data_IF_547677552291
#
_entry.id   IF_547677552291
#
_cell.length_a   1.000
_cell.length_b   1.000
_cell.length_c   1.000
_cell.angle_alpha   90.00
_cell.angle_beta   90.00
_cell.angle_gamma   90.00
#
_symmetry.space_group_name_H-M   'P 1'
#
loop_
_entity.id
_entity.type
_entity.pdbx_description
1 polymer ?
#
# COMPACT_ATOMS: atom_id res chain seq x y z
N UNK A 1 -16.22 -10.65 -23.25
CA UNK A 1 -15.74 -10.52 -22.38
C UNK A 1 -14.42 -11.06 -22.31
N UNK A 2 -13.26 -10.21 -22.03
CA UNK A 2 -12.45 -9.55 -22.24
C UNK A 2 -11.55 -10.34 -20.91
N UNK A 3 -10.33 -11.98 -21.54
CA UNK A 3 -9.76 -12.39 -21.15
C UNK A 3 -8.27 -11.83 -20.57
N UNK A 4 -8.49 -11.87 -19.07
CA UNK A 4 -7.48 -11.11 -18.47
C UNK A 4 -6.16 -11.89 -18.75
N UNK A 5 -4.87 -11.52 -19.24
CA UNK A 5 -3.32 -11.64 -19.32
C UNK A 5 -3.11 -11.96 -17.74
N UNK A 6 -2.19 -13.06 -17.16
CA UNK A 6 -1.78 -12.95 -16.63
C UNK A 6 -0.33 -11.76 -16.30
N UNK A 7 -0.28 -11.49 -17.52
CA UNK A 7 0.91 -10.18 -17.29
C UNK A 7 0.16 -8.58 -17.19
N UNK A 8 -1.41 -8.29 -17.35
CA UNK A 8 -1.77 -7.11 -16.54
C UNK A 8 -2.33 -6.68 -15.48
N UNK A 9 -2.16 -5.77 -14.96
CA UNK A 9 -2.71 -4.76 -14.09
C UNK A 9 -4.08 -4.60 -14.11
N UNK A 10 -4.39 -5.37 -12.90
CA UNK A 10 -5.95 -4.88 -12.64
C UNK A 10 -6.01 -4.18 -11.10
N UNK A 11 -7.04 -3.55 -11.05
CA UNK A 11 -7.77 -3.25 -9.45
C UNK A 11 -9.27 -3.23 -9.94
N UNK A 12 -9.96 -3.60 -9.24
CA UNK A 12 -11.33 -3.92 -9.08
C UNK A 12 -11.90 -3.79 -7.66
N UNK A 13 -13.36 -3.33 -8.00
CA UNK A 13 -13.58 -2.52 -6.96
C UNK A 13 -15.48 -3.95 -6.87
N UNK A 14 -15.87 -3.78 -5.85
CA UNK A 14 -16.76 -4.95 -5.71
C UNK A 14 -17.61 -4.05 -4.42
N UNK A 15 -18.97 -4.39 -4.43
CA UNK A 15 -20.20 -3.76 -3.77
C UNK A 15 -20.62 -5.38 -2.90
N UNK A 16 -20.94 -5.33 -1.86
CA UNK A 16 -21.87 -6.70 -1.05
C UNK A 16 -22.64 -6.31 -0.50
N UNK A 17 -23.90 -6.21 -1.80
CA UNK A 17 -25.29 -5.61 -0.73
C UNK A 17 -26.23 -6.06 0.57
N UNK A 18 -25.68 -7.66 0.94
CA UNK A 18 -25.99 -8.02 1.72
C UNK A 18 -25.32 -7.58 3.37
N UNK A 19 -26.83 -7.42 3.95
CA UNK A 19 -26.55 -6.23 5.59
C UNK A 19 -25.68 -7.22 6.32
N UNK A 20 -24.48 -6.74 7.15
CA UNK A 20 -23.74 -5.47 6.59
C UNK A 20 -23.19 -5.38 5.30
N UNK A 21 -23.84 -4.40 4.62
CA UNK A 21 -22.62 -4.20 3.27
C UNK A 21 -21.07 -3.79 3.59
N UNK A 22 -20.32 -4.58 2.36
CA UNK A 22 -19.08 -4.51 2.46
C UNK A 22 -18.54 -3.97 0.70
N UNK A 23 -17.40 -2.94 1.30
CA UNK A 23 -16.43 -2.72 -0.39
C UNK A 23 -15.85 -3.53 -0.37
N UNK A 24 -15.04 -4.02 -1.40
CA UNK A 24 -13.83 -4.79 -1.73
C UNK A 24 -13.25 -4.46 -2.42
N UNK A 25 -11.91 -4.23 -2.49
CA UNK A 25 -10.79 -3.54 -3.37
C UNK A 25 -10.27 -4.61 -3.72
N UNK A 26 -9.71 -5.52 -4.78
CA UNK A 26 -8.40 -6.02 -5.08
C UNK A 26 -7.74 -5.30 -6.17
N UNK A 27 -6.20 -5.95 -6.23
CA UNK A 27 -5.48 -5.28 -7.19
C UNK A 27 -4.72 -6.43 -7.54
N UNK A 28 -4.14 -6.07 -8.64
CA UNK A 28 -3.03 -7.20 -8.96
C UNK A 28 -2.20 -6.22 -9.73
N UNK A 29 -0.58 -6.00 -9.76
CA UNK A 29 0.31 -5.27 -10.79
C UNK A 29 1.07 -6.75 -10.45
N UNK A 30 1.66 -6.07 -12.18
CA UNK A 30 2.46 -7.07 -12.73
C UNK A 30 3.78 -6.46 -13.46
N UNK A 31 3.22 -5.54 -14.35
CA UNK A 31 3.69 -4.70 -15.36
C UNK A 31 4.17 -3.65 -14.75
N UNK A 32 3.49 -2.98 -14.15
CA UNK A 32 3.83 -1.75 -13.23
C UNK A 32 4.41 -2.55 -12.00
N UNK A 33 4.13 -3.29 -11.23
CA UNK A 33 5.41 -3.72 -10.18
C UNK A 33 6.56 -3.70 -10.51
N UNK A 34 6.83 -4.48 -12.01
CA UNK A 34 8.00 -4.33 -12.27
C UNK A 34 8.84 -3.33 -12.68
N UNK A 35 7.65 -2.18 -13.28
CA UNK A 35 8.62 -1.02 -13.65
C UNK A 35 9.15 -0.42 -12.56
N UNK A 36 8.26 -0.33 -11.55
CA UNK A 36 8.72 0.82 -10.19
C UNK A 36 9.30 0.43 -9.57
N UNK A 37 10.62 -0.79 -9.79
CA UNK A 37 11.73 -1.05 -9.59
C UNK A 37 12.65 -1.30 -10.32
N UNK A 38 12.51 -1.24 -11.04
CA UNK A 38 13.27 -2.23 -12.70
C UNK A 38 14.52 -0.67 -12.44
N UNK A 39 14.18 0.48 -12.76
CA UNK A 39 15.22 1.51 -12.53
C UNK A 39 16.13 2.21 -11.32
N UNK A 40 15.65 1.28 -10.32
CA UNK A 40 16.55 1.62 -9.06
C UNK A 40 17.57 0.94 -8.33
N UNK A 41 17.60 -0.12 -9.18
CA UNK A 41 18.78 -1.55 -8.55
C UNK A 41 18.30 -1.84 -7.30
N UNK A 42 17.07 -2.30 -6.88
CA UNK A 42 16.90 -2.14 -5.61
C UNK A 42 17.19 -4.08 -5.40
N UNK A 43 17.62 -4.09 -4.02
CA UNK A 43 17.48 -5.21 -3.77
C UNK A 43 16.51 -6.22 -3.54
N UNK A 44 16.09 -7.58 -3.74
CA UNK A 44 14.54 -8.08 -3.71
C UNK A 44 13.90 -7.91 -2.90
N UNK A 45 14.69 -8.16 -1.70
CA UNK A 45 13.09 -7.52 0.11
C UNK A 45 12.86 -6.04 -0.17
N UNK A 46 14.07 -4.85 -0.44
CA UNK A 46 13.05 -3.89 -0.68
C UNK A 46 12.52 -3.44 -2.12
N UNK A 47 12.45 -4.45 -3.03
CA UNK A 47 11.90 -4.23 -4.61
C UNK A 47 10.42 -4.60 -3.71
N UNK A 48 10.60 -5.65 -3.07
CA UNK A 48 8.92 -6.02 -2.67
C UNK A 48 8.36 -5.33 -1.52
N UNK A 49 9.29 -4.70 -0.90
CA UNK A 49 8.58 -3.51 0.36
C UNK A 49 7.95 -2.43 -0.65
N UNK A 50 8.60 -2.26 -1.76
CA UNK A 50 8.28 -0.89 -2.57
C UNK A 50 7.14 -1.20 -3.16
N UNK A 51 6.73 -2.37 -3.73
CA UNK A 51 5.69 -3.24 -4.28
C UNK A 51 4.40 -3.29 -3.43
N UNK A 52 4.85 -3.63 -2.14
CA UNK A 52 3.61 -3.40 -1.33
C UNK A 52 3.06 -2.53 -0.79
N UNK A 53 3.92 -1.30 -0.64
CA UNK A 53 3.74 0.04 -0.15
C UNK A 53 2.86 0.59 -1.41
N UNK A 54 3.24 0.43 -2.65
CA UNK A 54 2.53 0.83 -3.88
C UNK A 54 1.09 0.05 -4.00
N UNK A 55 1.02 -1.32 -4.07
CA UNK A 55 -0.28 -2.02 -3.86
C UNK A 55 -0.92 -1.41 -2.74
N UNK A 56 -0.49 -1.17 -1.57
CA UNK A 56 -1.15 -0.46 -0.02
C UNK A 56 -1.84 1.16 -0.96
N UNK A 57 -0.82 1.83 -1.30
CA UNK A 57 -1.15 3.28 -1.74
C UNK A 57 -2.35 3.11 -2.96
N UNK A 58 -2.25 2.17 -4.01
CA UNK A 58 -3.17 1.26 -5.21
C UNK A 58 -4.98 1.27 -4.26
N UNK A 59 -5.21 0.78 -3.28
CA UNK A 59 -6.31 -0.13 -2.84
C UNK A 59 -6.94 1.01 -2.07
N UNK A 60 -6.08 1.46 -1.50
CA UNK A 60 -6.17 2.94 -0.56
C UNK A 60 -7.25 3.82 -1.64
N UNK A 61 -6.51 3.73 -2.69
CA UNK A 61 -6.75 5.14 -3.31
C UNK A 61 -8.35 5.21 -4.31
N UNK A 62 -8.29 3.58 -4.56
CA UNK A 62 -9.94 3.10 -5.32
C UNK A 62 -10.44 2.77 -4.21
N UNK A 63 -10.35 2.99 -2.97
CA UNK A 63 -11.43 2.91 -1.57
C UNK A 63 -11.86 4.04 -1.65
N UNK A 64 -11.64 5.24 -1.42
CA UNK A 64 -11.86 6.17 -1.11
C UNK A 64 -12.38 7.45 -2.66
N UNK A 65 -13.10 7.99 -2.62
CA UNK A 65 -13.52 9.40 -3.73
C UNK A 65 -12.88 10.67 -2.98
N UNK A 66 -11.98 10.48 -3.73
CA UNK A 66 -11.02 11.66 -3.70
C UNK A 66 -10.58 12.70 -5.21
N UNK A 67 -10.29 13.47 -5.55
CA UNK A 67 -9.41 14.23 -6.03
C UNK A 67 -7.57 14.58 -5.55
N UNK A 68 -7.35 13.72 -5.81
CA UNK A 68 -5.69 14.32 -5.77
C UNK A 68 -4.38 12.89 -5.56
N UNK A 69 -3.35 12.93 -4.58
CA UNK A 69 -2.65 11.66 -4.19
C UNK A 69 -2.87 11.58 -2.83
N UNK A 70 -2.65 9.85 -3.00
CA UNK A 70 -2.50 9.09 -1.59
C UNK A 70 -0.72 8.33 -1.64
N UNK A 71 -0.33 9.05 -0.46
CA UNK A 71 0.86 8.73 0.28
C UNK A 71 0.98 7.74 1.31
N UNK A 72 1.72 6.80 0.95
CA UNK A 72 1.80 5.73 2.18
C UNK A 72 3.47 6.28 2.15
N UNK A 73 3.91 6.09 3.93
CA UNK A 73 5.80 6.07 3.78
C UNK A 73 5.46 5.06 5.18
N UNK A 74 6.96 5.35 5.05
CA UNK A 74 7.50 4.37 6.43
C UNK A 74 8.64 4.85 6.27
N UNK A 75 9.09 5.18 7.85
CA UNK A 75 10.45 6.10 7.88
C UNK A 75 11.00 5.16 9.22
N UNK A 76 12.38 5.25 8.94
CA UNK A 76 12.79 4.23 10.28
C UNK A 76 14.70 4.00 10.72
N UNK A 77 14.95 3.66 11.81
CA UNK A 77 16.04 4.08 11.84
C UNK A 77 16.51 2.25 11.41
N UNK A 78 16.19 1.31 10.52
CA UNK A 78 17.21 0.33 9.97
C UNK A 78 17.59 0.45 9.00
N UNK A 79 18.18 -0.77 8.30
CA UNK A 79 19.17 -0.85 7.35
C UNK A 79 17.76 -0.25 6.26
N UNK A 80 16.67 -0.10 5.57
CA UNK A 80 15.88 0.14 5.15
C UNK A 80 15.33 1.63 6.00
N UNK A 81 15.41 2.65 5.76
CA UNK A 81 15.50 4.12 6.81
C UNK A 81 14.04 4.64 5.64
N UNK A 82 14.27 4.40 4.31
CA UNK A 82 12.61 5.32 4.07
C UNK A 82 12.05 4.60 2.87
N UNK A 83 10.76 4.40 3.14
CA UNK A 83 9.89 3.70 2.00
C UNK A 83 8.88 4.84 1.68
N UNK A 84 8.83 5.23 0.38
CA UNK A 84 7.28 5.81 0.12
C UNK A 84 7.11 5.34 -1.20
N UNK A 85 5.57 4.76 -1.20
CA UNK A 85 4.72 4.94 -2.41
C UNK A 85 3.75 6.24 -2.63
N UNK A 86 3.72 6.80 -3.52
CA UNK A 86 1.98 7.16 -4.26
C UNK A 86 1.12 6.96 -4.80
N UNK A 87 -0.06 7.42 -4.89
CA UNK A 87 -0.63 6.87 -6.43
C UNK A 87 -1.50 8.25 -5.92
N UNK A 88 -1.84 8.44 -7.30
CA UNK A 88 -2.72 9.61 -7.65
C UNK A 88 -3.90 9.24 -7.82
N UNK A 89 -4.88 9.92 -8.29
CA UNK A 89 -6.61 9.28 -8.05
C UNK A 89 -6.90 8.68 -9.54
N UNK A 90 -6.30 8.93 -10.82
CA UNK A 90 -5.95 8.51 -12.14
C UNK A 90 -5.22 7.39 -12.19
N UNK A 91 -4.20 7.22 -11.16
CA UNK A 91 -3.69 5.46 -11.01
C UNK A 91 -2.48 5.71 -11.32
N UNK A 92 -1.68 6.86 -11.44
CA UNK A 92 -0.14 6.53 -11.44
C UNK A 92 0.56 6.54 -10.37
N UNK A 93 1.24 5.51 -10.21
CA UNK A 93 2.09 5.04 -8.89
C UNK A 93 3.37 5.76 -9.28
N UNK A 94 4.33 6.05 -7.85
CA UNK A 94 5.39 6.17 -7.76
C UNK A 94 6.42 5.58 -6.63
N UNK A 95 7.10 5.00 -6.43
CA UNK A 95 7.39 4.32 -5.21
C UNK A 95 9.13 4.84 -5.24
N UNK A 96 9.85 5.28 -3.92
CA UNK A 96 11.25 5.51 -3.63
C UNK A 96 11.42 4.29 -2.18
N UNK A 97 12.53 3.91 -2.09
CA UNK A 97 13.54 3.70 -1.18
C UNK A 97 15.05 4.06 -0.57
N UNK A 98 14.91 4.11 0.60
CA UNK A 98 16.15 4.92 0.88
C UNK A 98 16.93 3.56 1.58
N UNK A 99 18.03 3.03 1.38
CA UNK A 99 18.59 1.52 1.92
C UNK A 99 19.62 1.71 2.16
N UNK A 100 20.50 0.30 3.36
CA UNK A 100 21.98 0.39 3.70
C UNK A 100 22.62 -0.56 2.36
N UNK A 101 23.53 -0.23 1.39
CA UNK A 101 23.97 -0.73 0.15
C UNK A 101 25.01 -1.84 0.87
N UNK A 102 25.11 -2.43 2.26
CA UNK A 102 25.32 -3.52 2.91
C UNK A 102 24.42 -4.18 3.41
N UNK A 103 23.16 -4.35 2.73
CA UNK A 103 21.91 -4.26 3.48
C UNK A 103 21.94 -6.39 3.39
N UNK A 104 21.99 -7.06 4.36
CA UNK A 104 22.06 -8.29 4.64
C UNK A 104 20.47 -8.65 5.12
N UNK A 105 19.63 -8.26 5.78
CA UNK A 105 18.76 -8.44 6.10
C UNK A 105 17.82 -9.01 5.11
N UNK A 106 16.62 -10.12 5.99
CA UNK A 106 15.65 -10.10 5.13
C UNK A 106 14.44 -9.96 5.61
N UNK A 107 14.27 -10.65 7.12
CA UNK A 107 12.90 -10.03 7.47
C UNK A 107 11.90 -8.30 7.43
N UNK A 108 11.15 -8.60 7.84
CA UNK A 108 10.44 -7.12 7.79
C UNK A 108 10.98 -6.58 8.94
N UNK A 109 10.95 -6.74 10.13
CA UNK A 109 11.29 -5.85 11.63
C UNK A 109 12.66 -5.61 11.44
N UNK A 110 13.68 -6.74 11.03
CA UNK A 110 15.15 -6.42 10.52
C UNK A 110 15.43 -5.64 9.72
N UNK A 111 14.53 -5.61 8.70
CA UNK A 111 14.78 -4.68 7.02
C UNK A 111 14.37 -2.56 7.84
N UNK A 112 13.74 -2.92 8.61
CA UNK A 112 12.78 -1.65 8.82
C UNK A 112 13.52 -1.04 10.38
N UNK A 113 13.43 -1.70 11.56
CA UNK A 113 14.04 -1.70 12.62
C UNK A 113 12.84 -1.05 13.55
N UNK A 114 13.25 0.06 14.10
CA UNK A 114 11.72 1.26 14.65
C UNK A 114 11.74 2.76 14.07
N UNK A 115 10.24 3.21 14.07
CA UNK A 115 10.02 4.21 13.30
C UNK A 115 8.61 4.33 13.63
N UNK A 116 8.32 5.12 12.26
CA UNK A 116 6.71 5.56 12.08
C UNK A 116 6.11 5.13 10.54
N UNK A 117 4.79 4.89 10.68
CA UNK A 117 4.37 4.80 9.40
C UNK A 117 3.06 5.57 9.08
N UNK A 118 2.88 6.44 8.27
CA UNK A 118 2.05 7.39 7.69
C UNK A 118 1.30 7.18 6.70
N UNK A 119 -0.50 7.19 6.74
CA UNK A 119 -1.16 7.81 5.38
C UNK A 119 -1.08 9.12 5.06
N UNK A 120 -0.83 9.53 3.87
CA UNK A 120 -1.69 10.75 3.48
C UNK A 120 -2.71 10.86 2.53
N UNK A 121 -3.34 11.67 2.83
CA UNK A 121 -4.73 12.11 1.75
C UNK A 121 -4.37 13.31 1.71
N UNK A 122 -3.65 13.61 0.09
CA UNK A 122 -3.66 15.70 -0.32
C UNK A 122 -4.64 15.49 -1.15
N UNK A 123 -5.82 15.91 -1.08
CA UNK A 123 -6.65 16.34 -2.15
C UNK A 123 -6.30 17.53 -2.73
N UNK A 124 -6.53 17.65 -3.98
CA UNK A 124 -6.39 19.07 -5.07
C UNK A 124 -7.04 19.94 -4.66
N UNK A 125 -8.32 19.46 -3.79
CA UNK A 125 -9.74 20.58 -3.32
C UNK A 125 -9.67 20.18 -1.91
N UNK A 126 -9.36 20.95 -0.69
CA UNK A 126 -9.83 20.94 0.86
C UNK A 126 -8.16 20.82 1.57
N UNK A 127 -8.86 20.38 2.56
CA UNK A 127 -7.27 19.86 3.83
C UNK A 127 -6.61 18.49 3.99
N UNK A 128 -5.87 18.61 3.79
CA UNK A 128 -4.43 17.40 3.54
C UNK A 128 -4.44 16.89 5.07
N UNK A 129 -5.17 15.39 4.98
CA UNK A 129 -5.21 14.37 6.22
C UNK A 129 -4.18 13.82 6.21
N UNK A 130 -3.44 13.25 7.85
CA UNK A 130 -2.29 12.47 8.16
C UNK A 130 -2.60 11.54 9.41
N UNK A 131 -2.80 10.77 8.89
CA UNK A 131 -2.67 9.49 10.06
C UNK A 131 -1.40 9.08 10.45
N UNK A 132 -1.02 8.63 11.56
CA UNK A 132 0.28 8.08 11.91
C UNK A 132 0.53 6.82 12.49
N UNK A 133 1.29 6.17 12.43
CA UNK A 133 1.45 5.16 13.46
C UNK A 133 2.16 4.45 13.64
N UNK A 134 3.10 3.96 14.85
CA UNK A 134 4.26 3.09 15.17
C UNK A 134 4.40 2.43 14.54
N UNK A 135 5.91 2.23 14.07
CA UNK A 135 6.30 0.97 12.96
C UNK A 135 6.62 -0.01 14.05
N UNK A 136 5.57 -0.61 14.89
CA UNK A 136 6.31 -1.98 15.70
C UNK A 136 5.70 -3.19 15.02
N UNK A 137 5.02 -3.16 13.84
CA UNK A 137 3.76 -4.60 13.05
C UNK A 137 5.17 -5.31 12.52
N UNK A 138 4.67 -6.66 12.18
CA UNK A 138 5.85 -7.37 11.46
C UNK A 138 5.67 -7.55 9.80
N UNK A 139 4.61 -6.81 9.21
CA UNK A 139 4.29 -6.25 7.82
C UNK A 139 3.88 -5.16 7.57
N UNK A 140 4.08 -4.92 6.13
CA UNK A 140 3.35 -3.31 5.43
C UNK A 140 1.92 -3.39 5.83
N UNK A 141 1.09 -4.55 5.55
CA UNK A 141 -0.16 -5.11 6.09
C UNK A 141 -0.54 -4.86 7.51
N UNK A 142 0.19 -5.32 8.37
CA UNK A 142 -0.09 -5.39 9.83
C UNK A 142 -0.16 -3.92 10.26
N UNK A 143 0.74 -2.95 9.65
CA UNK A 143 1.03 -1.32 9.72
C UNK A 143 -0.43 -0.56 8.93
N UNK A 144 -0.66 -1.11 7.89
CA UNK A 144 -2.39 -0.61 7.52
C UNK A 144 -2.99 -0.68 8.41
N UNK A 145 -3.24 -2.09 9.06
CA UNK A 145 -4.48 -2.72 9.51
C UNK A 145 -4.35 -1.97 10.82
N UNK A 146 -3.17 -1.42 11.78
CA UNK A 146 -3.17 -0.93 12.32
C UNK A 146 -3.31 0.65 12.62
N UNK A 147 -3.57 1.29 11.53
CA UNK A 147 -3.88 2.76 11.12
C UNK A 147 -5.13 2.29 10.97
N UNK A 148 -5.37 1.54 10.34
CA UNK A 148 -7.46 1.65 10.26
C UNK A 148 -8.04 1.34 11.69
N UNK A 149 -7.48 0.81 12.46
CA UNK A 149 -8.17 0.19 13.85
C UNK A 149 -7.82 1.77 14.97
N UNK A 150 -6.93 3.05 14.39
CA UNK A 150 -6.65 4.26 15.05
C UNK A 150 -7.41 5.24 14.11
N UNK A 151 -7.84 5.28 13.20
CA UNK A 151 -7.81 6.45 12.17
C UNK A 151 -9.42 6.11 11.46
N UNK A 152 -9.68 4.69 11.42
CA UNK A 152 -10.76 5.02 10.16
C UNK A 152 -12.10 4.25 11.32
N UNK A 153 -13.20 4.75 11.38
CA UNK A 153 -14.84 4.89 11.70
C UNK A 153 -15.51 3.79 11.62
N UNK A 154 -14.70 3.06 9.99
CA UNK A 154 -15.44 1.77 9.33
C UNK A 154 -14.48 0.62 9.86
N UNK A 155 -14.85 -0.73 10.00
CA UNK A 155 -14.05 -1.91 10.51
C UNK A 155 -13.38 -1.92 8.57
N UNK A 156 -11.77 -1.90 8.66
CA UNK A 156 -10.99 -2.19 7.48
C UNK A 156 -10.27 -2.71 7.36
N UNK A 157 -10.01 -3.90 7.11
CA UNK A 157 -8.69 -5.30 6.71
C UNK A 157 -7.81 -4.66 5.27
N UNK A 158 -6.71 -5.19 5.27
CA UNK A 158 -5.71 -4.84 4.12
C UNK A 158 -4.85 -6.37 4.34
N UNK A 159 -4.71 -7.21 3.06
CA UNK A 159 -3.63 -8.12 2.76
C UNK A 159 -3.18 -8.23 1.48
N UNK A 160 -1.44 -7.90 1.82
CA UNK A 160 -0.92 -7.53 0.75
C UNK A 160 0.47 -8.79 0.50
N UNK A 161 0.87 -9.13 -0.52
CA UNK A 161 1.75 -10.19 -1.11
C UNK A 161 2.78 -9.54 -2.30
N UNK A 162 3.85 -9.69 -2.41
CA UNK A 162 4.92 -9.08 -3.39
C UNK A 162 6.20 -10.13 -3.33
N UNK A 163 6.66 -10.30 -4.27
CA UNK A 163 7.85 -11.32 -4.69
C UNK A 163 8.90 -10.66 -5.65
N UNK A 164 8.82 -9.24 -5.86
CA UNK A 164 9.65 -8.96 -6.50
C UNK A 164 9.72 -8.83 -7.62
N UNK A 165 8.49 -9.38 -8.37
CA UNK A 165 7.91 -9.68 -9.76
C UNK A 165 6.30 -9.08 -9.93
N UNK A 166 5.67 -9.62 -9.38
CA UNK A 166 4.11 -9.41 -9.12
C UNK A 166 3.90 -8.58 -7.64
N UNK A 167 2.73 -7.77 -7.77
CA UNK A 167 2.15 -7.74 -5.99
C UNK A 167 0.41 -7.91 -6.14
N UNK A 168 0.08 -8.18 -5.22
CA UNK A 168 -1.99 -8.53 -5.21
C UNK A 168 -2.12 -8.45 -3.73
N UNK A 169 -3.08 -7.76 -3.80
CA UNK A 169 -3.64 -7.83 -2.69
C UNK A 169 -5.31 -7.50 -2.16
N UNK A 170 -5.61 -7.33 -1.17
CA UNK A 170 -7.52 -6.97 -0.68
C UNK A 170 -7.65 -6.16 0.23
N UNK A 171 -8.24 -5.06 -0.24
CA UNK A 171 -8.88 -4.39 1.08
C UNK A 171 -10.37 -4.82 0.75
N UNK A 172 -10.71 -4.80 2.65
CA UNK A 172 -12.29 -5.12 2.35
C UNK A 172 -12.97 -4.20 3.89
N UNK A 173 -13.55 -3.32 3.45
CA UNK A 173 -14.08 -2.27 4.52
C UNK A 173 -15.69 -2.86 4.67
N UNK A 174 -16.05 -3.03 5.99
CA UNK A 174 -17.58 -2.66 6.25
C UNK A 174 -18.01 -1.54 6.13
N UNK A 175 -19.73 -1.52 5.62
CA UNK A 175 -20.03 -0.08 5.07
C UNK A 175 -20.80 0.15 6.39
N UNK A 176 -21.26 1.72 6.42
CA UNK A 176 -21.78 2.08 7.89
C UNK A 176 -22.99 1.24 7.26
N UNK A 177 -23.77 0.59 8.03
CA UNK A 177 -25.80 0.32 8.26
C UNK A 177 -26.67 1.66 8.20
N UNK A 178 -27.03 2.28 7.56
CA UNK A 178 -28.11 3.28 7.39
C UNK A 178 -28.94 2.64 8.42
#
# INVERSE_FOLDING_TARGET
MTELTADQDVVRRYLCDHAPGSRVVSARLTQTARALVTHQNMPPQVAALCQEMSLAASLLTNCLKFEGEMIVQAKSDGPVSLLVAECTSDGQLRTTAQWDPALSATGFRDLVGTGYFAVTVDPTQGERYQGIVTLDADSIAACMNQYFHQSEQLDTEMWLAADGHSAGGLLVQRLATE
#
